data_IF_798176922004
#
_entry.id   IF_798176922004
#
_cell.length_a   1.000
_cell.length_b   1.000
_cell.length_c   1.000
_cell.angle_alpha   90.00
_cell.angle_beta   90.00
_cell.angle_gamma   90.00
#
_symmetry.space_group_name_H-M   'P 1'
#
loop_
_entity.id
_entity.type
_entity.pdbx_description
1 polymer ?
#
# COMPACT_ATOMS: atom_id res chain seq x y z
N UNK A 1 7.63 -16.52 40.23
CA UNK A 1 6.96 -17.56 39.72
C UNK A 1 6.26 -17.45 38.86
N UNK A 2 6.19 -16.71 37.45
CA UNK A 2 6.93 -17.84 36.21
C UNK A 2 5.68 -19.17 36.28
N UNK A 3 5.14 -18.72 35.25
CA UNK A 3 4.45 -19.80 34.05
C UNK A 3 3.54 -18.87 33.40
N UNK A 4 3.57 -17.98 32.52
CA UNK A 4 3.13 -17.55 31.45
C UNK A 4 2.89 -18.97 30.27
N UNK A 5 2.29 -19.66 30.26
CA UNK A 5 2.10 -20.89 29.10
C UNK A 5 2.63 -20.86 27.96
N UNK A 6 4.06 -21.28 27.87
CA UNK A 6 5.01 -21.95 26.66
C UNK A 6 3.99 -23.12 26.40
N UNK A 7 2.86 -23.23 25.91
CA UNK A 7 1.88 -23.98 25.14
C UNK A 7 1.71 -23.92 23.82
N UNK A 8 1.88 -22.27 23.11
CA UNK A 8 1.27 -22.11 21.96
C UNK A 8 2.31 -22.12 21.08
N UNK A 9 3.70 -22.52 21.17
CA UNK A 9 4.60 -22.47 20.32
C UNK A 9 5.23 -23.64 19.67
N UNK A 10 4.31 -24.52 19.39
CA UNK A 10 4.65 -25.81 18.35
C UNK A 10 3.88 -26.19 17.36
N UNK A 11 3.82 -25.42 16.20
CA UNK A 11 3.29 -25.33 14.94
C UNK A 11 2.76 -24.12 14.68
N UNK A 12 2.90 -22.91 15.16
CA UNK A 12 2.46 -21.56 14.56
C UNK A 12 4.29 -21.33 13.72
N UNK A 13 3.78 -21.32 12.27
CA UNK A 13 5.06 -20.55 11.71
C UNK A 13 4.44 -19.47 10.67
N UNK A 14 5.08 -18.38 10.30
CA UNK A 14 4.33 -17.94 8.92
C UNK A 14 4.77 -18.26 7.42
N UNK A 15 3.30 -18.40 7.16
CA UNK A 15 2.74 -19.81 5.99
C UNK A 15 3.02 -20.89 6.35
N UNK A 16 2.77 -21.09 7.75
CA UNK A 16 2.47 -23.16 7.58
C UNK A 16 1.24 -22.96 6.46
N UNK A 17 1.07 -24.64 6.83
CA UNK A 17 0.27 -25.01 5.88
C UNK A 17 -1.36 -25.53 6.88
N UNK A 18 -2.63 -25.16 6.66
CA UNK A 18 -3.49 -25.34 7.86
C UNK A 18 -4.36 -24.31 8.22
N UNK A 19 -3.77 -23.47 8.14
CA UNK A 19 -3.66 -21.95 8.95
C UNK A 19 -5.31 -21.46 9.11
N UNK A 20 -6.08 -21.67 10.54
CA UNK A 20 -7.43 -21.88 10.95
C UNK A 20 -7.19 -20.82 12.10
N UNK A 21 -8.53 -19.94 11.97
CA UNK A 21 -8.98 -19.02 12.65
C UNK A 21 -8.82 -18.58 13.98
N UNK A 22 -8.15 -20.42 14.95
CA UNK A 22 -6.98 -20.59 16.15
C UNK A 22 -6.11 -19.92 16.22
N UNK A 23 -5.56 -19.65 14.54
CA UNK A 23 -4.14 -19.32 14.77
C UNK A 23 -3.53 -17.96 14.81
N UNK A 24 -2.17 -17.26 15.89
CA UNK A 24 -2.11 -16.01 15.67
C UNK A 24 -1.94 -15.35 14.02
N UNK A 25 -2.48 -14.03 14.43
CA UNK A 25 -2.21 -13.27 12.97
C UNK A 25 -0.66 -13.60 12.35
N UNK A 26 0.04 -13.44 12.95
CA UNK A 26 1.59 -13.72 12.13
C UNK A 26 1.78 -14.66 11.58
N UNK A 27 0.75 -15.89 11.63
CA UNK A 27 0.97 -17.20 10.77
C UNK A 27 0.29 -16.86 9.27
N UNK A 28 -0.02 -15.68 9.33
CA UNK A 28 -0.56 -15.14 8.22
C UNK A 28 0.64 -14.50 7.14
N UNK A 29 1.88 -14.41 7.89
CA UNK A 29 2.80 -13.23 7.60
C UNK A 29 2.65 -12.17 8.02
N UNK A 30 1.67 -11.21 8.67
CA UNK A 30 1.38 -10.02 8.98
C UNK A 30 2.58 -9.46 10.23
N UNK A 31 3.03 -8.88 9.70
CA UNK A 31 4.47 -8.44 10.85
C UNK A 31 4.26 -6.71 10.92
N UNK A 32 3.16 -6.07 9.98
CA UNK A 32 3.00 -4.58 9.83
C UNK A 32 1.74 -4.50 9.69
N UNK A 33 1.36 -3.41 9.60
CA UNK A 33 -0.04 -2.59 9.65
C UNK A 33 0.01 -2.40 8.02
N UNK A 34 0.93 -2.18 7.36
CA UNK A 34 1.02 -2.55 5.90
C UNK A 34 1.09 -3.97 5.65
N UNK A 35 1.45 -4.70 5.60
CA UNK A 35 1.04 -6.28 5.66
C UNK A 35 -0.67 -6.37 5.73
N UNK A 36 -1.40 -6.07 6.79
CA UNK A 36 -2.43 -6.39 6.64
C UNK A 36 -3.56 -5.85 6.09
N UNK A 37 -2.84 -4.45 5.55
CA UNK A 37 -3.87 -3.63 4.74
C UNK A 37 -3.43 -4.01 3.43
N UNK A 38 -2.33 -4.76 3.21
CA UNK A 38 -1.99 -5.58 1.61
C UNK A 38 -2.80 -6.83 1.18
N UNK A 39 -3.25 -7.42 2.79
CA UNK A 39 -3.58 -8.92 2.79
C UNK A 39 -5.26 -8.11 2.85
N UNK A 40 -5.97 -7.44 3.19
CA UNK A 40 -7.21 -7.25 2.84
C UNK A 40 -7.85 -6.27 1.79
N UNK A 41 -6.67 -5.89 1.20
CA UNK A 41 -6.98 -5.28 -0.68
C UNK A 41 -6.51 -6.37 -1.44
N UNK A 42 -6.05 -7.52 -0.78
CA UNK A 42 -6.30 -8.83 -2.11
C UNK A 42 -7.23 -9.82 -1.88
N UNK A 43 -7.93 -9.48 -0.49
CA UNK A 43 -9.16 -10.32 -0.21
C UNK A 43 -10.55 -9.40 -1.04
N UNK A 44 -10.17 -8.15 -0.88
CA UNK A 44 -11.01 -7.43 -1.38
C UNK A 44 -11.21 -7.64 -3.36
N UNK A 45 -9.94 -8.10 -3.68
CA UNK A 45 -9.79 -7.89 -5.07
C UNK A 45 -10.35 -9.59 -5.55
N UNK A 46 -10.12 -10.41 -4.90
CA UNK A 46 -10.50 -12.00 -5.16
C UNK A 46 -12.24 -12.08 -4.80
N UNK A 47 -12.78 -11.46 -4.04
CA UNK A 47 -14.28 -11.42 -3.50
C UNK A 47 -14.54 -10.27 -4.68
N UNK A 48 -14.36 -9.79 -5.39
CA UNK A 48 -15.13 -8.57 -6.64
C UNK A 48 -15.68 -7.46 -5.75
N UNK A 49 -15.11 -7.36 -4.04
CA UNK A 49 -15.32 -6.51 -3.32
C UNK A 49 -14.58 -4.86 -4.47
N UNK A 50 -14.72 -4.55 -5.44
CA UNK A 50 -14.86 -3.10 -5.86
C UNK A 50 -15.98 -2.35 -5.85
N UNK A 51 -16.14 -1.91 -4.68
CA UNK A 51 -17.46 -0.38 -4.28
C UNK A 51 -16.64 0.52 -5.62
N UNK A 52 -17.73 1.09 -5.74
CA UNK A 52 -17.81 2.09 -6.38
C UNK A 52 -16.96 3.63 -6.20
N UNK A 53 -16.04 4.12 -6.48
CA UNK A 53 -15.78 5.55 -6.23
C UNK A 53 -15.56 6.05 -6.99
N UNK A 54 -17.06 6.53 -8.06
CA UNK A 54 -17.01 7.03 -9.14
C UNK A 54 -16.16 8.71 -9.22
N UNK A 55 -14.93 9.21 -9.17
CA UNK A 55 -14.91 10.29 -9.67
C UNK A 55 -13.70 10.59 -10.79
N UNK A 56 -14.44 10.96 -11.92
CA UNK A 56 -13.83 11.53 -13.03
C UNK A 56 -12.09 11.06 -14.01
N UNK A 57 -12.18 10.29 -14.84
CA UNK A 57 -11.56 9.64 -15.76
C UNK A 57 -10.13 8.59 -15.76
N UNK A 58 -11.59 7.67 -14.54
CA UNK A 58 -10.70 6.49 -14.26
C UNK A 58 -10.36 5.65 -15.76
N UNK A 59 -9.00 5.69 -16.10
CA UNK A 59 -8.78 4.70 -17.38
C UNK A 59 -9.06 3.35 -16.37
N UNK A 60 -9.52 2.58 -16.75
CA UNK A 60 -10.05 1.09 -16.34
C UNK A 60 -8.67 0.35 -16.61
N UNK A 61 -7.72 -0.09 -15.80
CA UNK A 61 -7.03 -1.10 -16.06
C UNK A 61 -6.80 -2.22 -14.68
N UNK A 62 -7.09 -3.41 -14.99
CA UNK A 62 -7.06 -4.63 -14.01
C UNK A 62 -5.98 -4.33 -12.83
N UNK A 63 -4.74 -4.04 -13.68
CA UNK A 63 -3.46 -3.82 -12.76
C UNK A 63 -3.34 -2.04 -13.05
N UNK A 64 -2.70 -1.50 -12.14
CA UNK A 64 -1.86 -0.13 -12.12
C UNK A 64 -0.74 -0.34 -12.50
N UNK A 65 0.42 0.55 -13.66
CA UNK A 65 1.58 0.12 -14.41
C UNK A 65 2.00 1.64 -14.18
N UNK A 66 3.45 1.47 -14.06
CA UNK A 66 4.39 2.74 -14.09
C UNK A 66 4.27 3.41 -15.39
N UNK A 67 3.47 3.12 -16.04
CA UNK A 67 3.33 3.79 -17.15
C UNK A 67 1.94 4.31 -17.52
N UNK A 68 1.04 4.23 -16.47
CA UNK A 68 -0.24 5.03 -15.77
C UNK A 68 -0.47 6.39 -15.48
N UNK A 69 -0.77 7.02 -15.87
CA UNK A 69 -1.12 8.39 -14.98
C UNK A 69 -0.89 8.46 -13.34
N UNK A 70 -0.58 9.58 -12.70
CA UNK A 70 -0.91 9.14 -11.16
C UNK A 70 -2.35 9.04 -10.75
N UNK A 71 -3.27 9.71 -11.58
CA UNK A 71 -4.72 9.74 -11.52
C UNK A 71 -5.46 8.08 -10.91
N UNK A 72 -4.61 7.01 -11.60
CA UNK A 72 -4.77 5.60 -11.03
C UNK A 72 -4.53 4.93 -10.15
N UNK A 73 -3.72 6.03 -9.38
CA UNK A 73 -3.32 5.57 -7.71
C UNK A 73 -4.62 5.84 -7.16
N UNK A 74 -5.35 6.04 -7.37
CA UNK A 74 -7.07 6.44 -6.01
C UNK A 74 -5.94 7.80 -4.92
N UNK A 75 -5.23 8.54 -5.15
CA UNK A 75 -4.50 9.30 -4.39
C UNK A 75 -6.19 10.45 -4.41
N UNK A 76 -5.87 11.22 -3.12
CA UNK A 76 -6.69 12.09 -2.43
C UNK A 76 -6.37 13.59 -4.03
N UNK A 77 -7.41 14.19 -3.85
CA UNK A 77 -7.46 15.25 -5.14
C UNK A 77 -5.96 16.26 -4.30
N UNK A 78 -6.24 16.31 -3.46
CA UNK A 78 -4.58 17.21 -2.46
C UNK A 78 -3.96 16.51 -3.55
N UNK A 79 -3.56 15.47 -2.84
CA UNK A 79 -2.37 14.73 -3.58
C UNK A 79 -1.90 14.57 -4.78
N UNK A 80 -2.53 14.22 -5.84
CA UNK A 80 -2.71 14.19 -7.07
C UNK A 80 -2.57 15.78 -7.66
N UNK A 81 -2.91 16.55 -7.25
CA UNK A 81 -3.05 18.38 -7.40
C UNK A 81 -1.66 18.77 -6.76
N UNK A 82 -0.66 18.37 -5.70
CA UNK A 82 0.54 18.96 -5.49
C UNK A 82 1.23 17.75 -6.14
N UNK A 83 1.22 16.79 -6.92
CA UNK A 83 2.09 15.97 -7.62
C UNK A 83 2.11 16.63 -9.39
N UNK A 84 1.10 16.88 -9.69
CA UNK A 84 0.65 17.31 -10.99
C UNK A 84 1.03 18.82 -11.09
N UNK A 85 1.44 19.37 -9.98
CA UNK A 85 2.05 20.74 -9.49
C UNK A 85 3.33 20.83 -9.79
N UNK A 86 3.88 19.67 -9.04
CA UNK A 86 5.21 19.83 -8.82
C UNK A 86 6.08 18.91 -9.70
N UNK A 87 5.33 18.01 -10.23
CA UNK A 87 5.80 17.33 -11.79
C UNK A 87 5.46 17.34 -13.19
N UNK A 88 4.38 18.23 -13.15
CA UNK A 88 3.61 18.55 -14.45
C UNK A 88 2.23 17.00 -14.56
N UNK A 89 1.69 17.94 -15.52
CA UNK A 89 0.09 17.14 -15.96
C UNK A 89 0.02 15.86 -16.11
N UNK A 90 1.12 15.59 -16.89
CA UNK A 90 1.50 14.53 -17.43
C UNK A 90 2.30 13.17 -16.43
N UNK A 91 2.55 13.67 -14.98
CA UNK A 91 3.48 12.48 -14.38
C UNK A 91 2.47 11.20 -14.20
N UNK A 92 3.30 10.14 -14.42
CA UNK A 92 3.33 8.80 -14.08
C UNK A 92 3.64 7.90 -13.05
N UNK A 93 3.13 7.27 -12.79
CA UNK A 93 3.31 6.22 -11.66
C UNK A 93 4.66 6.08 -11.06
N UNK A 94 5.53 5.88 -12.40
CA UNK A 94 6.89 5.38 -12.23
C UNK A 94 7.77 6.77 -11.99
N UNK A 95 7.18 8.01 -12.16
CA UNK A 95 8.01 9.23 -11.50
C UNK A 95 8.00 9.33 -9.95
N UNK A 96 6.71 8.90 -10.01
CA UNK A 96 6.27 9.23 -8.24
C UNK A 96 7.48 8.07 -7.89
N UNK A 97 7.35 7.01 -8.37
CA UNK A 97 7.72 5.86 -7.71
C UNK A 97 9.41 6.10 -7.35
N UNK A 98 9.80 6.96 -8.67
CA UNK A 98 11.23 6.90 -8.46
C UNK A 98 12.08 8.15 -7.65
N UNK A 99 10.66 9.40 -7.32
CA UNK A 99 10.99 9.94 -5.87
C UNK A 99 10.72 9.29 -5.01
N UNK A 100 9.61 8.37 -4.83
CA UNK A 100 9.63 7.94 -3.52
C UNK A 100 11.26 7.06 -3.06
N UNK A 101 11.65 6.55 -4.08
CA UNK A 101 12.59 5.32 -4.42
C UNK A 101 14.06 6.61 -3.72
N UNK A 102 14.56 7.84 -4.10
CA UNK A 102 15.39 8.55 -3.87
C UNK A 102 15.31 9.77 -3.00
N UNK A 103 13.80 8.91 -1.73
CA UNK A 103 13.85 10.12 -0.64
C UNK A 103 13.40 11.53 -1.17
N UNK A 104 13.27 11.77 -2.30
CA UNK A 104 12.77 13.33 -2.72
C UNK A 104 11.27 13.30 -2.88
N UNK A 105 10.62 12.46 -1.91
CA UNK A 105 8.81 12.97 -2.22
C UNK A 105 8.68 14.26 -1.34
N UNK A 106 9.09 14.86 -0.26
CA UNK A 106 9.12 15.25 0.45
C UNK A 106 8.93 17.24 0.13
N UNK A 107 10.26 16.67 -1.13
CA UNK A 107 11.20 18.02 -1.75
C UNK A 107 9.67 18.39 -2.85
N UNK A 108 8.40 17.80 -2.95
CA UNK A 108 7.52 18.29 -3.85
C UNK A 108 6.83 19.05 -2.95
N UNK A 109 6.40 20.35 -3.84
CA UNK A 109 5.94 21.58 -2.69
C UNK A 109 4.47 20.76 -2.19
N UNK A 110 4.13 21.24 -1.47
CA UNK A 110 2.84 20.80 -0.71
C UNK A 110 3.08 19.24 0.32
N UNK A 111 3.85 18.39 0.42
CA UNK A 111 3.68 17.06 0.03
C UNK A 111 4.67 16.48 1.57
N UNK A 112 3.90 17.16 2.49
CA UNK A 112 4.73 16.68 3.79
C UNK A 112 4.34 15.39 4.38
N UNK A 113 4.94 14.88 5.61
CA UNK A 113 5.35 13.76 5.67
C UNK A 113 3.51 12.57 5.60
N UNK A 114 2.61 13.00 6.04
CA UNK A 114 1.02 12.73 6.27
C UNK A 114 0.76 12.09 4.73
N UNK A 115 1.32 13.60 3.90
CA UNK A 115 0.50 13.08 2.31
C UNK A 115 1.98 12.40 1.52
N UNK A 116 2.77 12.11 1.71
CA UNK A 116 3.82 10.77 1.70
C UNK A 116 3.35 9.55 1.87
N UNK A 117 3.13 9.72 3.56
CA UNK A 117 2.07 8.32 3.68
C UNK A 117 0.93 8.09 2.96
N UNK A 118 0.05 8.91 2.44
CA UNK A 118 -0.69 8.74 1.56
C UNK A 118 -0.61 7.76 0.01
N UNK A 119 0.69 8.30 -0.40
CA UNK A 119 1.40 8.20 -1.50
C UNK A 119 1.74 6.55 -1.71
N UNK A 120 2.87 6.60 -0.24
CA UNK A 120 3.01 4.98 0.01
C UNK A 120 2.02 4.08 -0.14
N UNK A 121 1.23 4.74 0.82
CA UNK A 121 -0.33 3.55 1.02
C UNK A 121 -0.81 3.35 -0.50
N UNK A 122 -1.05 4.13 -1.44
CA UNK A 122 -1.41 4.00 -2.61
C UNK A 122 -0.21 2.83 -3.58
N UNK A 123 0.69 3.23 -3.42
CA UNK A 123 1.45 2.76 -4.40
C UNK A 123 1.70 1.03 -3.95
N UNK A 124 1.86 0.79 -2.40
CA UNK A 124 1.30 -0.65 -1.74
C UNK A 124 0.50 -1.54 -2.23
N UNK A 125 -0.97 -0.66 -2.00
CA UNK A 125 -2.21 -0.74 -2.69
C UNK A 125 -2.39 -1.50 -3.83
N UNK A 126 -1.74 -0.83 -4.69
CA UNK A 126 -1.09 -1.24 -6.04
C UNK A 126 -0.61 -2.13 -6.37
N UNK A 127 0.14 -2.63 -5.67
CA UNK A 127 1.58 -3.73 -5.90
C UNK A 127 2.77 -3.79 -6.22
N UNK A 128 2.58 -1.86 -5.65
CA UNK A 128 4.24 -1.55 -5.90
C UNK A 128 4.95 -2.00 -4.96
N UNK A 129 6.87 -2.43 -4.96
CA UNK A 129 7.51 -2.48 -3.93
C UNK A 129 8.10 -0.69 -3.72
N UNK A 130 7.88 -0.96 -2.18
CA UNK A 130 7.71 0.85 -1.40
C UNK A 130 8.91 0.28 -0.93
N UNK A 131 10.10 0.92 -0.34
CA UNK A 131 10.84 0.94 0.81
C UNK A 131 10.38 1.35 2.17
N UNK A 132 10.83 0.78 2.79
CA UNK A 132 10.99 0.76 4.86
C UNK A 132 11.00 1.91 5.11
N UNK A 133 10.05 2.83 5.79
CA UNK A 133 10.48 4.08 6.27
C UNK A 133 12.13 4.17 6.99
N UNK A 134 12.96 4.81 5.98
CA UNK A 134 14.00 5.52 7.22
C UNK A 134 13.42 6.30 7.70
N UNK A 135 12.90 6.21 9.59
CA UNK A 135 12.31 7.38 9.93
C UNK A 135 13.42 8.59 10.29
#
# INVERSE_FOLDING_TARGET
>A
MAEVNDAFDRGHTAGHSGIGPECPVWCLGVRTVGDLVGLLVEAGRLSGLHAAAGVDGGHEHERVTVACPVGCLGLSAHVANALRHGLGRSVRVGDVLGLLHSGRLDEVREMGARRVGEVRTALVAAGFPVPPDMG
#
